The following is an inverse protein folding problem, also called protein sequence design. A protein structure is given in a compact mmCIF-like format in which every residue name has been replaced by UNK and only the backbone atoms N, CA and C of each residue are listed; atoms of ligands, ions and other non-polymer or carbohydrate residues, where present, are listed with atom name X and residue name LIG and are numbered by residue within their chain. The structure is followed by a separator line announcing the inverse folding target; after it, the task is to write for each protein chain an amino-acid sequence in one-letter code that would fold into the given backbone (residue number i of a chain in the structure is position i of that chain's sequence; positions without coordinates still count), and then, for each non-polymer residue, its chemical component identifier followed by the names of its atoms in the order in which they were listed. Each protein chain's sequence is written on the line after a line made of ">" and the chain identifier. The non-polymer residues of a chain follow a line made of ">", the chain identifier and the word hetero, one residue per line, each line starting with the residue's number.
data_IF_096670695001
#
_entry.id   IF_096670695001
#
_cell.length_a   1.000
_cell.length_b   1.000
_cell.length_c   1.000
_cell.angle_alpha   90.00
_cell.angle_beta   90.00
_cell.angle_gamma   90.00
#
_symmetry.space_group_name_H-M   'P 1'
#
loop_
_entity.id
_entity.type
_entity.pdbx_description
1 polymer ?
#
# COMPACT_ATOMS: atom_id res chain seq x y z
N UNK A 1 45.56 -0.52 -2.00
CA UNK A 1 45.25 -1.98 -0.67
C UNK A 1 45.10 -1.66 0.25
N UNK A 2 45.46 -0.66 0.85
CA UNK A 2 45.27 -0.48 2.24
C UNK A 2 43.88 -0.14 2.73
N UNK A 3 43.23 0.58 1.95
CA UNK A 3 41.92 1.00 1.81
C UNK A 3 41.17 0.08 1.93
N UNK A 4 41.21 -0.29 1.59
CA UNK A 4 39.99 -1.68 1.47
C UNK A 4 39.81 -2.61 2.85
N UNK A 5 41.17 -2.46 3.35
CA UNK A 5 41.11 -2.79 4.84
C UNK A 5 40.64 -2.26 5.87
N UNK A 6 40.14 -0.95 5.36
CA UNK A 6 39.39 -0.38 6.35
C UNK A 6 38.03 -0.14 6.78
N UNK A 7 37.43 -1.01 5.70
CA UNK A 7 35.82 -1.69 5.45
C UNK A 7 35.66 -2.05 6.71
N UNK A 8 34.40 -1.68 6.97
CA UNK A 8 34.01 -2.47 8.68
C UNK A 8 32.90 -4.08 7.81
N UNK A 9 33.46 -5.49 8.82
CA UNK A 9 32.75 -6.39 8.25
C UNK A 9 31.52 -6.12 8.88
N UNK A 10 30.65 -6.38 7.60
CA UNK A 10 29.03 -6.66 7.83
C UNK A 10 28.92 -7.14 9.57
N UNK A 11 29.15 -8.03 9.94
CA UNK A 11 28.73 -8.61 11.00
C UNK A 11 28.68 -8.18 12.21
N UNK A 12 29.87 -6.99 12.09
CA UNK A 12 30.19 -6.27 13.24
C UNK A 12 29.57 -4.59 12.77
N UNK A 13 29.71 -4.36 11.79
CA UNK A 13 28.92 -3.09 11.71
C UNK A 13 27.61 -3.36 11.89
N UNK A 14 27.01 -4.22 11.55
CA UNK A 14 25.35 -4.11 12.07
C UNK A 14 24.80 -4.27 13.20
N UNK A 15 26.33 -4.67 14.46
CA UNK A 15 26.13 -4.63 15.82
C UNK A 15 26.61 -3.31 16.66
N UNK A 16 26.54 -2.72 15.50
CA UNK A 16 26.86 -0.90 15.85
C UNK A 16 25.62 -0.48 17.07
N UNK A 17 25.61 0.23 18.21
CA UNK A 17 24.63 0.73 19.08
C UNK A 17 23.71 1.67 18.91
N UNK A 18 24.16 2.48 17.60
CA UNK A 18 23.39 3.52 16.45
C UNK A 18 22.39 2.47 15.64
N UNK A 19 22.79 1.63 15.50
CA UNK A 19 21.26 0.62 14.33
C UNK A 19 20.69 0.46 15.70
N UNK A 20 20.83 0.35 16.83
CA UNK A 20 19.55 -0.67 17.80
C UNK A 20 18.28 0.06 17.50
N UNK A 21 17.43 -1.22 17.64
CA UNK A 21 15.57 -0.86 17.21
C UNK A 21 15.42 -1.16 16.15
N UNK A 22 16.54 -1.08 14.86
CA UNK A 22 15.97 -1.12 13.62
C UNK A 22 15.74 -2.68 13.09
N UNK A 23 15.05 -2.80 12.33
CA UNK A 23 14.66 -4.20 11.48
C UNK A 23 16.11 -4.55 10.77
N UNK A 24 16.71 -5.53 11.26
CA UNK A 24 18.21 -6.41 11.34
C UNK A 24 17.95 -6.78 9.96
N UNK A 25 16.87 -7.33 9.44
CA UNK A 25 17.01 -7.86 7.79
C UNK A 25 17.00 -6.72 6.62
N UNK A 26 16.10 -5.59 7.15
CA UNK A 26 16.41 -4.38 6.13
C UNK A 26 17.90 -3.52 6.09
N UNK A 27 18.29 -3.74 7.25
CA UNK A 27 19.76 -3.32 7.79
C UNK A 27 20.67 -3.95 7.31
N UNK A 28 20.57 -5.28 7.54
CA UNK A 28 21.73 -6.19 6.36
C UNK A 28 21.81 -5.86 4.84
N UNK A 29 20.37 -6.08 4.54
CA UNK A 29 20.44 -5.28 3.36
C UNK A 29 20.90 -3.53 2.35
N UNK A 30 20.78 -2.70 3.51
CA UNK A 30 21.18 -1.42 2.85
C UNK A 30 22.57 -1.62 3.29
N UNK A 31 23.23 -2.47 4.70
CA UNK A 31 24.36 -1.96 4.66
C UNK A 31 25.05 -3.03 3.83
N UNK A 32 24.86 -4.20 2.89
CA UNK A 32 25.43 -4.59 1.99
C UNK A 32 25.79 -3.71 0.73
N UNK A 33 24.94 -3.09 0.57
CA UNK A 33 24.41 -1.84 -0.35
C UNK A 33 25.69 -0.74 -0.02
N UNK A 34 25.91 -0.45 0.72
CA UNK A 34 26.17 0.96 0.80
C UNK A 34 27.90 0.53 1.29
N UNK A 35 28.03 -1.15 1.63
CA UNK A 35 29.59 -1.35 2.14
C UNK A 35 30.28 -1.86 0.39
N UNK A 36 28.99 -2.18 -0.93
CA UNK A 36 30.28 -2.52 -2.09
C UNK A 36 29.66 -1.27 -2.88
N UNK A 37 29.07 -0.69 -2.38
CA UNK A 37 29.52 0.95 -3.05
C UNK A 37 30.69 1.35 -3.04
N UNK A 38 30.81 1.51 -1.53
CA UNK A 38 32.19 2.16 -1.32
C UNK A 38 33.51 1.50 -1.61
N UNK A 39 33.09 -0.18 -1.15
CA UNK A 39 34.23 -0.58 -2.15
C UNK A 39 34.79 -0.38 -3.64
N UNK A 40 33.58 -0.90 -4.33
CA UNK A 40 33.95 0.20 -5.69
C UNK A 40 34.39 1.09 -6.00
N UNK A 41 34.10 2.14 -5.19
CA UNK A 41 34.57 3.78 -5.62
C UNK A 41 35.82 3.45 -4.82
N UNK A 42 36.46 2.72 -3.28
CA UNK A 42 37.91 2.33 -3.34
C UNK A 42 38.86 1.83 -4.77
N UNK A 43 38.31 1.11 -5.05
CA UNK A 43 39.11 0.22 -6.32
C UNK A 43 38.82 1.00 -7.70
N UNK A 44 38.12 2.41 -7.29
CA UNK A 44 38.15 3.34 -7.95
C UNK A 44 39.04 4.57 -7.93
N UNK A 45 40.01 4.10 -6.57
CA UNK A 45 40.96 5.31 -6.47
C UNK A 45 40.35 6.42 -4.85
N UNK A 46 39.56 6.30 -4.47
CA UNK A 46 38.60 7.07 -3.30
C UNK A 46 39.57 6.50 -2.03
N UNK A 47 39.41 7.37 -1.32
CA UNK A 47 40.01 7.20 0.10
C UNK A 47 38.31 6.42 0.64
N UNK A 48 38.84 5.27 1.87
CA UNK A 48 38.03 5.13 2.60
C UNK A 48 36.92 6.21 3.40
N UNK A 49 35.84 6.32 3.50
CA UNK A 49 35.31 7.39 4.41
C UNK A 49 35.75 6.53 6.25
N UNK A 50 35.71 7.46 7.14
CA UNK A 50 35.91 7.15 8.49
C UNK A 50 33.80 6.51 9.11
N UNK A 51 34.02 5.44 9.70
CA UNK A 51 33.73 4.62 10.47
C UNK A 51 32.22 5.15 10.71
N UNK A 52 32.23 6.46 11.72
CA UNK A 52 30.72 7.57 11.81
C UNK A 52 30.08 7.87 10.29
N UNK A 53 30.96 8.29 9.67
CA UNK A 53 30.22 8.15 8.15
C UNK A 53 29.41 7.37 7.53
N UNK A 54 30.39 6.53 7.14
CA UNK A 54 29.64 5.16 6.55
C UNK A 54 28.10 4.47 7.71
N UNK A 55 28.51 4.54 8.85
CA UNK A 55 27.05 4.43 9.48
C UNK A 55 26.24 5.48 9.91
N UNK A 56 26.29 6.41 9.26
CA UNK A 56 25.71 7.70 9.45
C UNK A 56 24.69 7.76 7.92
N UNK A 57 25.82 7.55 6.41
CA UNK A 57 25.28 6.89 5.36
C UNK A 57 24.49 5.77 5.53
N UNK A 58 24.65 4.77 6.00
CA UNK A 58 23.87 3.98 5.94
C UNK A 58 22.40 3.91 6.73
N UNK A 59 22.81 4.85 7.97
CA UNK A 59 21.69 4.91 8.62
C UNK A 59 19.98 6.05 7.67
N UNK A 60 20.87 7.02 6.92
CA UNK A 60 19.75 7.56 5.70
C UNK A 60 19.56 6.66 4.61
N UNK A 61 20.38 5.97 4.35
CA UNK A 61 19.50 5.00 3.45
C UNK A 61 18.34 3.71 3.69
N UNK A 62 19.41 3.66 5.09
CA UNK A 62 17.91 2.49 6.14
C UNK A 62 16.51 3.51 6.28
N UNK A 63 16.68 5.04 6.59
CA UNK A 63 15.44 5.07 6.58
C UNK A 63 15.09 5.90 5.28
N UNK A 64 15.66 6.17 4.20
CA UNK A 64 14.67 6.05 3.20
C UNK A 64 14.29 4.59 2.60
N UNK A 65 14.65 3.36 2.40
CA UNK A 65 13.95 2.24 2.57
C UNK A 65 13.37 1.87 3.59
N UNK A 66 13.34 2.10 4.51
CA UNK A 66 12.01 1.73 5.62
C UNK A 66 11.10 2.57 5.35
N UNK A 67 11.23 3.77 4.81
CA UNK A 67 10.16 4.76 4.44
C UNK A 67 9.50 4.63 3.18
N UNK A 68 10.24 3.44 2.53
CA UNK A 68 8.91 2.93 1.00
C UNK A 68 7.52 2.87 2.17
N UNK A 69 7.18 2.66 3.16
CA UNK A 69 5.83 2.71 3.55
C UNK A 69 4.28 3.35 3.06
N UNK A 70 3.34 3.20 2.83
CA UNK A 70 2.57 4.68 2.80
C UNK A 70 2.41 4.97 4.51
N UNK A 71 2.61 6.55 3.94
CA UNK A 71 2.26 6.96 5.23
C UNK A 71 1.16 8.36 5.10
N UNK A 72 0.93 8.60 6.35
CA UNK A 72 -0.19 9.92 6.28
C UNK A 72 0.37 11.39 5.76
N UNK A 73 -0.46 11.90 5.10
CA UNK A 73 -0.14 13.18 4.33
C UNK A 73 -0.82 14.69 4.86
N UNK A 74 -0.08 15.38 4.60
CA UNK A 74 -1.36 16.64 4.85
C UNK A 74 -1.79 17.46 3.46
N UNK A 75 -2.68 17.36 3.38
CA UNK A 75 -3.29 17.68 1.81
C UNK A 75 -3.69 18.92 1.92
N UNK A 76 -2.86 19.73 1.34
CA UNK A 76 -2.89 21.66 1.07
C UNK A 76 -3.17 21.96 -0.09
N UNK A 77 -3.46 20.74 -0.69
CA UNK A 77 -3.63 21.62 -2.52
C UNK A 77 -5.44 21.84 -2.65
N UNK A 78 -6.29 22.48 -1.79
CA UNK A 78 -7.31 21.93 -2.06
C UNK A 78 -8.34 21.48 -2.59
N UNK A 79 -7.86 20.36 -3.44
CA UNK A 79 -8.39 19.42 -3.90
C UNK A 79 -9.25 18.13 -2.91
N UNK A 80 -10.62 18.12 -3.04
CA UNK A 80 -11.01 17.09 -2.00
C UNK A 80 -10.91 15.92 -2.42
N UNK A 81 -11.52 15.26 -3.73
CA UNK A 81 -11.06 14.14 -4.05
C UNK A 81 -10.11 13.48 -5.00
N UNK A 82 -8.73 13.81 -3.94
CA UNK A 82 -7.21 13.38 -4.75
C UNK A 82 -6.97 12.33 -5.12
N UNK A 83 -7.11 11.87 -6.39
CA UNK A 83 -7.01 10.59 -6.76
C UNK A 83 -5.22 9.92 -6.16
N UNK A 84 -4.20 11.03 -6.22
CA UNK A 84 -3.12 10.21 -5.89
C UNK A 84 -2.79 10.47 -4.38
N UNK A 85 -4.09 10.73 -3.42
CA UNK A 85 -3.84 11.13 -2.06
C UNK A 85 -4.93 9.83 -1.29
N UNK A 86 -5.39 8.81 -2.68
CA UNK A 86 -6.56 8.38 -1.77
C UNK A 86 -7.93 8.42 -1.69
N UNK A 87 -8.10 9.80 -2.43
CA UNK A 87 -9.87 9.78 -2.64
C UNK A 87 -9.97 10.34 -1.70
N UNK A 88 -11.29 9.44 -0.74
CA UNK A 88 -11.78 10.38 -0.06
C UNK A 88 -11.34 10.05 1.58
N UNK A 89 -10.94 11.09 2.58
CA UNK A 89 -10.39 10.42 3.87
C UNK A 89 -11.78 9.25 4.73
N UNK A 90 -11.71 8.83 5.36
CA UNK A 90 -12.23 7.89 5.97
C UNK A 90 -12.72 8.36 7.73
N UNK A 91 -13.84 8.29 8.10
CA UNK A 91 -14.40 9.72 9.21
C UNK A 91 -14.21 8.41 10.49
N UNK A 92 -13.13 9.31 11.39
CA UNK A 92 -12.58 8.13 12.18
C UNK A 92 -13.47 7.73 13.15
N UNK A 93 -15.09 8.04 13.15
CA UNK A 93 -16.07 7.85 13.90
C UNK A 93 -16.73 6.70 12.76
N UNK A 94 -16.70 6.91 11.67
CA UNK A 94 -16.67 5.84 10.78
C UNK A 94 -15.83 4.31 11.39
N UNK A 95 -14.54 4.38 10.90
CA UNK A 95 -13.35 3.80 11.39
C UNK A 95 -13.67 2.82 12.64
N UNK A 96 -14.09 3.47 13.63
CA UNK A 96 -14.19 3.28 15.61
C UNK A 96 -15.43 2.14 15.40
N UNK A 97 -16.81 2.43 14.59
CA UNK A 97 -18.03 1.73 14.33
C UNK A 97 -17.37 0.25 13.72
N UNK A 98 -16.54 0.15 12.56
CA UNK A 98 -16.37 -1.12 11.77
C UNK A 98 -15.30 -1.82 12.47
N UNK A 99 -14.59 -1.45 13.35
CA UNK A 99 -13.29 -1.38 13.83
C UNK A 99 -13.25 -2.81 14.68
N UNK A 100 -14.50 -3.30 15.55
CA UNK A 100 -14.83 -4.71 16.30
C UNK A 100 -15.11 -5.71 15.12
N UNK A 101 -16.11 -5.06 13.78
CA UNK A 101 -16.30 -6.31 12.89
C UNK A 101 -14.91 -6.76 11.93
N UNK A 102 -14.13 -5.94 11.93
CA UNK A 102 -12.50 -5.75 11.10
C UNK A 102 -11.84 -6.33 11.59
N UNK A 103 -11.45 -6.70 13.20
CA UNK A 103 -10.78 -7.12 13.95
C UNK A 103 -11.12 -8.28 14.94
N UNK A 104 -12.26 -8.62 14.09
CA UNK A 104 -13.17 -10.01 14.74
C UNK A 104 -13.71 -11.38 14.08
N UNK A 105 -14.48 -12.00 14.38
CA UNK A 105 -15.20 -13.02 13.60
C UNK A 105 -16.60 -11.89 13.30
N UNK A 106 -17.28 -12.09 12.37
CA UNK A 106 -18.61 -11.19 12.17
C UNK A 106 -19.78 -12.11 10.83
N UNK A 107 -20.79 -12.01 10.95
CA UNK A 107 -21.75 -12.36 10.00
C UNK A 107 -21.62 -12.18 8.71
N UNK A 108 -20.41 -11.92 8.52
CA UNK A 108 -20.01 -11.87 7.02
C UNK A 108 -20.65 -12.51 6.10
N UNK A 109 -20.78 -14.16 6.31
CA UNK A 109 -21.55 -14.83 5.03
C UNK A 109 -22.72 -16.00 6.35
N UNK A 110 -22.79 -15.24 7.34
CA UNK A 110 -23.60 -16.28 7.98
C UNK A 110 -24.95 -15.62 8.91
N UNK A 111 -25.90 -16.19 8.81
CA UNK A 111 -27.27 -16.12 8.79
C UNK A 111 -28.04 -16.47 10.39
N UNK A 112 -27.29 -15.47 11.45
CA UNK A 112 -27.66 -15.91 12.77
C UNK A 112 -29.29 -16.36 12.61
N UNK A 113 -30.35 -15.69 12.45
CA UNK A 113 -31.69 -16.48 12.26
C UNK A 113 -31.81 -17.66 11.73
N UNK A 114 -31.08 -18.61 10.62
CA UNK A 114 -31.08 -19.36 10.05
C UNK A 114 -29.67 -20.51 10.09
N UNK A 115 -28.98 -20.26 11.40
CA UNK A 115 -27.67 -20.95 11.84
C UNK A 115 -26.82 -21.15 10.48
N UNK A 116 -26.66 -21.17 9.54
CA UNK A 116 -25.80 -21.20 8.13
C UNK A 116 -25.12 -20.27 7.53
N UNK A 117 -25.00 -20.22 6.50
CA UNK A 117 -23.90 -19.84 5.59
C UNK A 117 -25.08 -18.69 4.76
N UNK A 118 -25.14 -17.50 4.56
CA UNK A 118 -25.63 -16.73 3.76
C UNK A 118 -24.98 -16.09 2.77
N UNK A 119 -25.09 -15.26 1.54
CA UNK A 119 -24.86 -14.28 1.28
C UNK A 119 -24.32 -12.94 1.72
N UNK A 120 -23.00 -12.81 1.44
CA UNK A 120 -22.88 -11.47 1.83
C UNK A 120 -23.37 -10.18 1.04
N UNK A 121 -23.72 -10.25 0.65
CA UNK A 121 -24.41 -8.93 -0.34
C UNK A 121 -25.87 -8.65 0.24
N UNK A 122 -26.38 -9.96 1.27
CA UNK A 122 -28.06 -9.38 1.30
C UNK A 122 -28.35 -8.04 2.23
N UNK A 123 -26.95 -7.74 2.94
CA UNK A 123 -27.35 -6.41 3.80
C UNK A 123 -26.76 -5.46 3.14
N UNK A 124 -25.79 -5.25 2.51
CA UNK A 124 -25.51 -3.68 1.83
C UNK A 124 -25.91 -3.88 0.38
N UNK A 125 -26.76 -5.00 -0.48
CA UNK A 125 -27.13 -5.01 -1.45
C UNK A 125 -29.02 -4.17 -0.91
N UNK A 126 -29.54 -5.02 -0.05
CA UNK A 126 -30.72 -4.59 0.43
C UNK A 126 -30.89 -2.87 0.84
N UNK A 127 -29.97 -2.43 1.38
CA UNK A 127 -29.96 -0.91 2.55
C UNK A 127 -29.40 -0.25 0.83
N UNK A 128 -28.89 -0.41 -0.33
CA UNK A 128 -28.48 0.32 -1.52
C UNK A 128 -30.21 0.13 -2.14
N UNK A 129 -30.05 -0.81 -2.27
CA UNK A 129 -31.59 -1.15 -3.03
C UNK A 129 -32.80 -0.26 -2.36
N UNK A 130 -32.59 -0.19 -0.86
CA UNK A 130 -33.84 1.03 -0.63
C UNK A 130 -33.52 2.03 -0.69
N UNK A 131 -31.98 2.40 -0.55
CA UNK A 131 -31.64 4.00 -0.51
C UNK A 131 -31.90 4.59 -1.71
N UNK A 132 -31.24 4.12 -2.61
CA UNK A 132 -31.78 4.35 -4.36
C UNK A 132 -33.31 4.28 -4.71
N UNK A 133 -33.96 3.25 -3.88
CA UNK A 133 -35.92 2.81 -4.76
C UNK A 133 -35.39 2.16 -5.86
N UNK A 134 -34.20 0.69 -5.85
CA UNK A 134 -34.28 0.30 -7.06
C UNK A 134 -34.65 -1.27 -6.42
N UNK A 135 -34.46 -2.25 -7.14
CA UNK A 135 -35.28 -3.57 -7.21
C UNK A 135 -34.18 -4.43 -6.32
N UNK A 136 -32.85 -4.20 -6.56
CA UNK A 136 -32.05 -4.61 -5.82
C UNK A 136 -30.13 -3.97 -6.11
N UNK A 137 -29.75 -4.60 -5.89
CA UNK A 137 -28.32 -4.03 -5.64
C UNK A 137 -26.81 -4.84 -5.26
N UNK A 138 -26.04 -4.93 -6.00
CA UNK A 138 -24.69 -5.28 -5.91
C UNK A 138 -23.26 -4.65 -5.79
N UNK A 139 -22.84 -4.73 -4.82
CA UNK A 139 -21.42 -4.27 -4.64
C UNK A 139 -19.94 -4.93 -5.10
N UNK A 140 -19.29 -4.50 -6.01
CA UNK A 140 -18.14 -4.81 -6.23
C UNK A 140 -17.38 -4.29 -6.10
N UNK A 141 -15.63 -4.92 -6.42
CA UNK A 141 -14.72 -3.79 -5.49
C UNK A 141 -14.00 -2.49 -6.33
N UNK A 142 -14.71 -1.82 -7.45
CA UNK A 142 -14.55 -0.83 -7.82
C UNK A 142 -15.50 -0.28 -9.16
N UNK A 143 -15.59 0.40 -9.72
CA UNK A 143 -16.82 0.87 -10.69
C UNK A 143 -16.19 0.02 -12.17
N UNK A 144 -14.44 0.47 -12.48
CA UNK A 144 -14.41 -0.52 -13.43
C UNK A 144 -14.88 -1.98 -13.54
N UNK A 145 -14.60 -2.58 -12.17
CA UNK A 145 -15.02 -4.16 -12.36
C UNK A 145 -16.56 -3.89 -12.24
N UNK A 146 -17.85 -3.03 -11.74
CA UNK A 146 -18.80 -2.99 -12.33
C UNK A 146 -19.45 -2.76 -13.38
N UNK A 147 -18.52 -1.63 -14.47
CA UNK A 147 -18.48 -1.54 -16.17
C UNK A 147 -18.03 -3.29 -16.65
N UNK A 148 -17.13 -3.46 -16.24
CA UNK A 148 -16.83 -4.43 -16.69
C UNK A 148 -18.06 -5.90 -16.84
N UNK A 149 -18.67 -6.40 -15.47
CA UNK A 149 -19.29 -6.90 -15.45
C UNK A 149 -20.62 -6.93 -15.66
N UNK A 150 -20.76 -5.38 -15.94
CA UNK A 150 -22.56 -5.07 -16.87
C UNK A 150 -22.28 -5.26 -18.17
N UNK A 151 -21.67 -4.92 -18.88
CA UNK A 151 -21.08 -5.11 -20.25
C UNK A 151 -20.96 -6.81 -20.68
N UNK A 152 -19.61 -7.63 -19.87
CA UNK A 152 -19.50 -8.88 -20.08
C UNK A 152 -20.74 -9.70 -19.61
N UNK A 153 -21.29 -9.34 -19.23
CA UNK A 153 -23.10 -10.48 -18.54
C UNK A 153 -24.32 -10.10 -19.36
N UNK A 154 -24.68 -8.99 -20.30
CA UNK A 154 -25.46 -8.25 -20.87
C UNK A 154 -24.82 -8.26 -21.66
N UNK A 155 -24.10 -8.03 -22.76
CA UNK A 155 -23.67 -7.83 -24.01
C UNK A 155 -22.54 -8.58 -24.38
N UNK A 156 -22.19 -9.99 -23.97
CA UNK A 156 -21.01 -10.15 -24.49
C UNK A 156 -21.61 -11.22 -25.97
N UNK A 157 -20.58 -11.06 -27.09
CA UNK A 157 -20.95 -11.58 -28.13
C UNK A 157 -21.82 -10.59 -28.95
N UNK A 158 -22.50 -9.41 -28.34
CA UNK A 158 -23.46 -8.81 -28.70
C UNK A 158 -23.17 -7.30 -29.07
N UNK A 159 -23.85 -6.32 -29.35
CA UNK A 159 -23.33 -4.76 -29.30
C UNK A 159 -23.74 -4.31 -27.67
N UNK A 160 -23.24 -3.31 -27.42
CA UNK A 160 -23.50 -1.70 -26.54
C UNK A 160 -23.08 -0.56 -26.77
N UNK A 161 -24.62 0.09 -27.31
CA UNK A 161 -24.50 1.45 -27.26
C UNK A 161 -23.90 1.91 -27.30
N UNK A 162 -22.92 2.97 -27.37
CA UNK A 162 -22.93 4.17 -26.43
C UNK A 162 -22.03 5.31 -27.29
N UNK A 163 -22.44 6.70 -26.57
CA UNK A 163 -22.39 8.38 -27.57
C UNK A 163 -20.77 8.45 -27.70
N UNK A 164 -20.07 8.27 -29.12
CA UNK A 164 -18.34 8.39 -29.21
C UNK A 164 -18.18 9.80 -27.80
N UNK A 165 -18.65 10.83 -27.70
CA UNK A 165 -18.31 11.58 -26.45
C UNK A 165 -18.47 10.83 -24.87
N UNK A 166 -18.66 9.88 -24.62
CA UNK A 166 -18.63 8.99 -23.16
C UNK A 166 -17.70 7.80 -23.69
N UNK A 167 -16.45 8.31 -24.70
CA UNK A 167 -15.61 7.04 -24.58
C UNK A 167 -14.58 7.59 -23.77
N UNK A 168 -14.80 8.09 -22.37
CA UNK A 168 -13.90 8.61 -21.25
C UNK A 168 -12.65 7.98 -21.20
N UNK A 169 -11.96 8.69 -20.53
CA UNK A 169 -10.29 7.78 -20.38
C UNK A 169 -10.90 8.97 -18.85
N UNK A 170 -10.45 8.00 -17.78
CA UNK A 170 -10.22 8.32 -16.33
C UNK A 170 -9.59 7.72 -15.44
N UNK A 171 -8.04 9.10 -15.52
CA UNK A 171 -6.82 8.58 -15.22
C UNK A 171 -6.16 6.88 -15.69
N UNK A 172 -5.24 7.30 -16.73
CA UNK A 172 -4.92 6.32 -16.81
C UNK A 172 -3.85 5.01 -16.18
#
# INVERSE_FOLDING_TARGET
>A
MNELRKLPQIDKFIKNERFFGLDTSLLTKVARVELESLRAQILGGQNCPGLDAIVQNTLERYEKASNLSLRSLINATGVIIHTNLGRSAIDPEILRRAQPVITGYSNLEYSVEKGGRSNRYDYVGGLLAELFGFEDAVVVNNNASAVFLVLNTFSKGGEAIISRGELVEIGG
#
